data_IF_484023155136
#
_entry.id   IF_484023155136
#
_cell.length_a   1.000
_cell.length_b   1.000
_cell.length_c   1.000
_cell.angle_alpha   90.00
_cell.angle_beta   90.00
_cell.angle_gamma   90.00
#
_symmetry.space_group_name_H-M   'P 1'
#
loop_
_entity.id
_entity.type
_entity.pdbx_description
1 polymer ?
#
# COMPACT_ATOMS: atom_id res chain seq x y z
N UNK A 1 18.69 3.97 3.92
CA UNK A 1 18.44 4.15 2.25
C UNK A 1 16.48 3.75 2.51
N UNK A 2 15.88 5.10 2.36
CA UNK A 2 14.54 4.86 2.13
C UNK A 2 14.11 4.11 0.90
N UNK A 3 13.58 3.24 0.62
CA UNK A 3 12.24 2.37 -0.53
C UNK A 3 11.64 3.27 -1.08
N UNK A 4 11.75 3.58 -2.16
CA UNK A 4 10.17 4.09 -2.69
C UNK A 4 9.75 2.94 -3.65
N UNK A 5 8.77 3.06 -3.51
CA UNK A 5 7.84 2.20 -4.78
C UNK A 5 7.04 2.66 -5.36
N UNK A 6 7.19 1.97 -6.94
CA UNK A 6 6.18 3.05 -7.76
C UNK A 6 5.50 2.28 -8.15
N UNK A 7 4.23 2.15 -8.11
CA UNK A 7 2.76 1.47 -8.27
C UNK A 7 1.83 2.00 -9.36
N UNK A 8 1.17 1.71 -10.24
CA UNK A 8 -0.10 1.45 -10.78
C UNK A 8 -2.14 1.84 -10.38
N UNK A 9 -2.50 3.15 -9.90
CA UNK A 9 -3.34 3.30 -9.64
C UNK A 9 -4.72 3.36 -10.06
N UNK A 10 -5.38 2.73 -10.61
CA UNK A 10 -5.99 2.99 -11.50
C UNK A 10 -5.47 3.08 -13.14
N UNK A 11 -5.39 4.60 -13.50
CA UNK A 11 -4.54 5.04 -15.01
C UNK A 11 -3.33 5.82 -14.28
N UNK A 12 -3.25 5.91 -13.45
CA UNK A 12 -2.10 6.96 -12.82
C UNK A 12 -0.96 6.05 -11.71
N UNK A 13 0.06 6.37 -12.21
CA UNK A 13 1.35 6.03 -11.27
C UNK A 13 1.29 7.09 -10.09
N UNK A 14 1.99 6.23 -8.89
CA UNK A 14 1.69 6.60 -7.69
C UNK A 14 3.29 5.84 -7.11
N UNK A 15 3.72 7.09 -6.40
CA UNK A 15 4.82 6.44 -5.49
C UNK A 15 4.87 6.75 -3.72
N UNK A 16 5.05 5.48 -3.21
CA UNK A 16 5.27 5.59 -1.67
C UNK A 16 6.47 4.86 -1.09
N UNK A 17 6.64 5.18 -0.01
CA UNK A 17 7.78 4.64 0.66
C UNK A 17 7.56 4.72 2.50
N UNK A 18 6.39 4.46 2.60
CA UNK A 18 5.76 3.93 4.15
C UNK A 18 4.23 3.73 3.94
N UNK A 19 3.75 3.21 5.35
CA UNK A 19 2.08 3.34 5.26
C UNK A 19 1.59 4.12 5.04
N UNK A 20 1.83 5.82 6.01
CA UNK A 20 1.28 6.96 5.72
C UNK A 20 1.10 7.24 4.32
N UNK A 21 2.54 7.14 3.26
CA UNK A 21 2.17 7.38 2.13
C UNK A 21 1.40 6.42 1.12
N UNK A 22 1.43 5.57 1.87
CA UNK A 22 0.47 4.35 0.84
C UNK A 22 -0.85 4.53 1.32
N UNK A 23 -1.51 4.62 2.43
CA UNK A 23 -2.80 4.96 2.18
C UNK A 23 -3.60 6.09 1.58
N UNK A 24 -2.55 7.12 1.34
CA UNK A 24 -2.93 8.37 0.59
C UNK A 24 -3.12 8.03 -0.78
N UNK A 25 -2.28 7.28 -1.74
CA UNK A 25 -2.75 7.01 -2.84
C UNK A 25 -4.12 6.32 -2.86
N UNK A 26 -4.71 5.19 -1.85
CA UNK A 26 -6.07 4.94 -2.49
C UNK A 26 -7.32 6.13 -1.39
N UNK A 27 -8.68 5.96 -1.96
CA UNK A 27 -9.68 6.77 -1.87
C UNK A 27 -9.99 6.71 -0.53
N UNK A 28 -10.57 7.12 0.21
CA UNK A 28 -10.99 7.40 1.95
C UNK A 28 -11.77 6.04 2.50
N UNK A 29 -12.87 5.29 1.38
CA UNK A 29 -13.56 4.46 1.52
C UNK A 29 -12.81 3.05 1.45
N UNK A 30 -11.55 3.24 1.09
CA UNK A 30 -10.85 1.92 0.62
C UNK A 30 -9.56 1.56 2.33
N UNK A 31 -9.06 3.22 2.35
CA UNK A 31 -8.08 3.21 3.88
C UNK A 31 -8.62 2.46 4.97
N UNK A 32 -9.57 2.21 5.39
CA UNK A 32 -10.39 1.62 6.74
C UNK A 32 -9.59 0.49 6.72
N UNK A 33 -10.13 -0.37 5.20
CA UNK A 33 -9.75 -1.62 5.33
C UNK A 33 -8.29 -2.33 4.60
N UNK A 34 -7.46 -1.18 4.35
CA UNK A 34 -6.53 -1.76 4.36
C UNK A 34 -5.31 -1.05 5.31
N UNK A 35 -5.87 -0.25 5.93
CA UNK A 35 -5.27 -0.24 7.07
C UNK A 35 -5.34 -1.28 8.72
N UNK A 36 -6.32 -2.01 8.39
CA UNK A 36 -6.78 -3.19 9.25
C UNK A 36 -5.64 -4.09 8.68
N UNK A 37 -5.60 -4.21 7.03
CA UNK A 37 -4.84 -5.40 6.67
C UNK A 37 -3.53 -5.02 7.15
N UNK A 38 -2.78 -4.09 7.24
CA UNK A 38 -1.30 -3.64 7.59
C UNK A 38 -1.32 -4.34 8.36
N UNK A 39 -2.50 -3.57 9.98
CA UNK A 39 -2.37 -4.09 11.17
C UNK A 39 -2.35 -5.80 11.43
N UNK A 40 -3.02 -6.45 10.87
CA UNK A 40 -3.07 -7.33 11.00
C UNK A 40 -2.46 -8.64 10.72
N UNK A 41 -1.90 -8.29 9.53
CA UNK A 41 -0.67 -8.92 9.11
C UNK A 41 0.76 -8.57 9.07
N UNK A 42 0.83 -7.14 10.11
CA UNK A 42 2.23 -6.44 10.17
C UNK A 42 2.75 -6.34 9.17
N UNK A 43 2.78 -5.70 8.54
CA UNK A 43 3.18 -5.48 6.74
C UNK A 43 4.67 -4.88 7.00
N UNK A 44 5.78 -5.31 6.64
CA UNK A 44 6.96 -5.02 6.84
C UNK A 44 7.31 -3.81 5.13
N UNK A 45 7.20 -2.65 5.12
CA UNK A 45 7.65 -1.97 4.37
C UNK A 45 8.87 -1.87 3.72
N UNK A 46 10.15 -2.79 4.17
CA UNK A 46 11.27 -2.84 3.15
C UNK A 46 11.14 -4.06 3.17
N UNK A 47 10.14 -4.93 3.11
CA UNK A 47 10.08 -6.33 2.32
C UNK A 47 9.24 -5.86 1.04
N UNK A 48 9.94 -6.14 -0.12
CA UNK A 48 9.41 -6.32 -1.44
C UNK A 48 8.18 -7.21 -1.62
N UNK A 49 8.33 -7.97 -1.17
CA UNK A 49 7.39 -9.36 -1.14
C UNK A 49 5.87 -8.92 -0.11
N UNK A 50 6.03 -8.42 0.54
CA UNK A 50 5.05 -7.81 1.78
C UNK A 50 4.19 -7.02 1.16
N UNK A 51 4.78 -6.13 0.20
CA UNK A 51 5.02 -5.12 0.16
C UNK A 51 3.54 -5.44 -0.96
N UNK A 52 4.29 -6.20 -1.84
CA UNK A 52 3.36 -6.56 -3.18
C UNK A 52 1.79 -7.34 -2.87
N UNK A 53 1.87 -8.13 -1.85
CA UNK A 53 0.98 -8.61 -1.25
C UNK A 53 0.27 -7.52 -0.81
N UNK A 54 0.11 -6.73 -0.20
CA UNK A 54 -0.74 -5.44 0.58
C UNK A 54 -0.98 -4.87 -0.87
N UNK A 55 -0.35 -4.43 -1.73
CA UNK A 55 -0.61 -3.68 -2.97
C UNK A 55 -1.66 -4.64 -3.70
N UNK A 56 -1.17 -6.06 -3.97
CA UNK A 56 -2.72 -6.80 -4.77
C UNK A 56 -4.27 -7.04 -3.49
N UNK A 57 -3.87 -6.75 -2.79
CA UNK A 57 -5.17 -6.44 -1.84
C UNK A 57 -5.76 -4.55 -1.62
N UNK A 58 -5.35 -4.72 -1.64
CA UNK A 58 -5.52 -2.83 -2.08
C UNK A 58 -6.38 -2.48 -3.36
N UNK A 59 -5.69 -3.52 -4.70
CA UNK A 59 -6.23 -2.88 -5.84
C UNK A 59 -7.42 -4.07 -5.80
N UNK A 60 -7.69 -5.14 -5.48
CA UNK A 60 -8.69 -5.63 -5.56
C UNK A 60 -10.16 -5.07 -4.57
N UNK A 61 -9.76 -4.52 -3.54
CA UNK A 61 -11.17 -4.04 -2.64
C UNK A 61 -11.51 -2.57 -3.81
#
# INVERSE_FOLDING_TARGET
ISRTYEVQVGKRNKSFYNERSFLKIFPKDKRTRIESFIKEHQTDFDSVEQVFQLYQYAIAQ
#
